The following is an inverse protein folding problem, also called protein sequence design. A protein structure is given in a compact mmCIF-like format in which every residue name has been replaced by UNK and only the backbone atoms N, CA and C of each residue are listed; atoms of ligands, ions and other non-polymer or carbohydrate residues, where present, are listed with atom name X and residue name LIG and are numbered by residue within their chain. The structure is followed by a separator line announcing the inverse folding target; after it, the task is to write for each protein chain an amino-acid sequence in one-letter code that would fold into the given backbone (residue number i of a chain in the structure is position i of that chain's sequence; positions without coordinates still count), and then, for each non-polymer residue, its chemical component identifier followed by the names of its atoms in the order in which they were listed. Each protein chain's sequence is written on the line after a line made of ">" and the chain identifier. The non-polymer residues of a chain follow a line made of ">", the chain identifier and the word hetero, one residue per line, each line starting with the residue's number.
data_IF_387038650419
#
_entry.id   IF_387038650419
#
_cell.length_a   1.000
_cell.length_b   1.000
_cell.length_c   1.000
_cell.angle_alpha   90.00
_cell.angle_beta   90.00
_cell.angle_gamma   90.00
#
_symmetry.space_group_name_H-M   'P 1'
#
loop_
_entity.id
_entity.type
_entity.pdbx_description
1 polymer ?
#
# COMPACT_ATOMS: atom_id res chain seq x y z
N UNK A 1 -15.21 -25.77 -25.57
CA UNK A 1 -16.27 -25.55 -24.41
C UNK A 1 -15.55 -25.86 -22.79
N UNK A 2 -14.21 -25.87 -22.84
CA UNK A 2 -13.50 -26.19 -21.40
C UNK A 2 -12.87 -24.92 -20.95
N UNK A 3 -12.79 -23.62 -21.95
CA UNK A 3 -12.12 -22.70 -21.18
C UNK A 3 -13.33 -22.07 -20.27
N UNK A 4 -14.27 -21.72 -20.50
CA UNK A 4 -15.65 -20.57 -19.73
C UNK A 4 -15.66 -21.37 -18.14
N UNK A 5 -15.18 -22.59 -17.62
CA UNK A 5 -15.25 -23.38 -16.45
C UNK A 5 -14.50 -22.95 -15.94
N UNK A 6 -13.17 -23.20 -16.82
CA UNK A 6 -11.58 -23.18 -15.63
C UNK A 6 -11.62 -21.42 -15.52
N UNK A 7 -12.11 -20.57 -16.30
CA UNK A 7 -12.47 -18.83 -15.62
C UNK A 7 -13.38 -18.85 -14.41
N UNK A 8 -14.51 -19.65 -14.82
CA UNK A 8 -15.39 -19.65 -13.67
C UNK A 8 -14.64 -20.04 -12.12
N UNK A 9 -14.03 -21.40 -12.05
CA UNK A 9 -13.76 -21.90 -10.99
C UNK A 9 -12.15 -21.07 -10.50
N UNK A 10 -12.06 -20.06 -11.34
CA UNK A 10 -10.74 -19.81 -10.71
C UNK A 10 -11.44 -18.19 -10.09
N UNK A 11 -12.42 -17.53 -10.87
CA UNK A 11 -13.12 -16.13 -10.18
C UNK A 11 -14.09 -17.24 -8.94
N UNK A 12 -14.40 -18.12 -8.55
CA UNK A 12 -15.26 -18.73 -7.39
C UNK A 12 -13.80 -18.98 -6.39
N UNK A 13 -13.02 -18.88 -6.57
CA UNK A 13 -12.00 -19.19 -5.70
C UNK A 13 -11.71 -17.49 -4.39
N UNK A 14 -12.61 -16.64 -5.29
CA UNK A 14 -12.68 -15.36 -4.32
C UNK A 14 -13.33 -15.41 -3.37
N UNK A 15 -14.22 -16.54 -3.32
CA UNK A 15 -15.14 -16.66 -2.36
C UNK A 15 -14.16 -17.40 -1.00
N UNK A 16 -13.18 -17.44 -1.00
CA UNK A 16 -12.43 -17.63 0.45
C UNK A 16 -11.47 -16.57 0.87
N UNK A 17 -11.91 -15.13 0.51
CA UNK A 17 -10.75 -14.09 0.47
C UNK A 17 -11.93 -12.33 1.45
N UNK A 18 -13.65 -13.28 1.96
CA UNK A 18 -14.19 -12.02 2.67
C UNK A 18 -13.35 -11.22 3.90
N UNK A 19 -12.93 -12.14 4.81
CA UNK A 19 -12.13 -11.98 6.09
C UNK A 19 -11.23 -10.39 5.61
N UNK A 20 -10.09 -11.61 4.28
CA UNK A 20 -9.12 -10.94 4.02
C UNK A 20 -9.21 -9.67 3.28
N UNK A 21 -10.37 -9.13 2.72
CA UNK A 21 -10.73 -7.72 2.10
C UNK A 21 -11.15 -6.77 3.32
N UNK A 22 -12.05 -7.37 3.95
CA UNK A 22 -12.49 -6.62 5.33
C UNK A 22 -11.31 -6.20 6.12
N UNK A 23 -10.01 -6.88 6.43
CA UNK A 23 -8.89 -6.64 7.31
C UNK A 23 -8.01 -5.80 6.57
N UNK A 24 -8.13 -6.14 5.11
CA UNK A 24 -7.35 -4.87 4.05
C UNK A 24 -7.78 -3.44 4.04
N UNK A 25 -8.81 -3.32 3.74
CA UNK A 25 -9.83 -2.04 3.70
C UNK A 25 -9.48 -1.21 4.85
N UNK A 26 -9.99 -2.10 5.74
CA UNK A 26 -10.05 -1.36 7.58
C UNK A 26 -8.54 -0.61 7.74
N UNK A 27 -7.53 -1.83 7.82
CA UNK A 27 -5.98 -0.99 7.76
C UNK A 27 -5.80 -0.09 6.76
N UNK A 28 -6.07 -0.17 5.61
CA UNK A 28 -6.04 0.39 4.63
C UNK A 28 -6.63 2.07 5.10
N UNK A 29 -7.87 1.97 5.52
CA UNK A 29 -8.77 3.06 6.32
C UNK A 29 -8.20 3.62 7.29
N UNK A 30 -7.20 2.90 8.60
CA UNK A 30 -6.28 3.41 9.30
C UNK A 30 -5.29 4.06 8.47
N UNK A 31 -4.40 3.18 7.75
CA UNK A 31 -3.00 4.37 7.46
C UNK A 31 -3.67 6.14 6.10
N UNK A 32 -4.99 6.11 5.65
CA UNK A 32 -5.42 6.84 5.04
C UNK A 32 -5.69 7.90 6.27
N UNK A 33 -6.01 7.56 7.48
CA UNK A 33 -6.52 8.19 8.43
C UNK A 33 -5.49 9.04 9.53
N UNK A 34 -4.32 8.03 9.71
CA UNK A 34 -3.33 8.73 9.53
C UNK A 34 -2.26 9.61 9.15
N UNK A 35 -2.49 9.20 7.58
CA UNK A 35 -1.95 9.90 6.26
C UNK A 35 -2.78 11.92 6.32
N UNK A 36 -4.00 11.49 6.61
CA UNK A 36 -4.90 12.28 6.07
C UNK A 36 -4.73 13.69 7.72
N UNK A 37 -4.44 13.10 8.70
CA UNK A 37 -4.46 13.43 9.55
C UNK A 37 -3.13 14.53 10.38
N UNK A 38 -2.03 13.55 9.62
CA UNK A 38 -0.35 14.58 9.37
C UNK A 38 -0.82 15.24 8.28
N UNK A 39 -1.53 15.26 7.12
CA UNK A 39 -2.00 16.81 6.50
C UNK A 39 -2.76 17.47 6.94
N UNK A 40 -3.77 16.99 7.60
CA UNK A 40 -4.91 18.51 8.34
C UNK A 40 -3.91 19.28 9.10
N UNK A 41 -2.49 18.78 9.54
CA UNK A 41 -2.10 19.24 11.14
C UNK A 41 -0.87 20.33 10.32
N UNK A 42 0.00 19.38 9.53
CA UNK A 42 0.92 20.05 8.61
C UNK A 42 1.23 20.54 6.99
N UNK A 43 -0.09 20.54 6.55
CA UNK A 43 0.03 20.97 4.65
C UNK A 43 0.28 22.43 4.50
N UNK A 44 -0.55 23.16 5.75
CA UNK A 44 -0.71 24.61 5.58
C UNK A 44 0.72 25.22 5.86
N UNK A 45 1.55 25.19 7.26
CA UNK A 45 3.18 25.41 6.99
C UNK A 45 3.61 24.90 6.21
N UNK A 46 3.94 23.46 5.46
CA UNK A 46 4.89 22.93 4.24
C UNK A 46 4.40 24.41 3.18
N UNK A 47 2.94 24.06 2.74
CA UNK A 47 2.45 24.66 1.28
C UNK A 47 1.75 24.84 0.64
N UNK A 48 1.46 25.83 2.24
CA UNK A 48 0.26 26.89 2.11
C UNK A 48 1.10 27.90 1.63
N UNK A 49 -0.09 29.28 1.33
CA UNK A 49 0.65 30.61 0.96
C UNK A 49 2.02 30.87 1.28
N UNK A 50 1.66 30.98 3.18
CA UNK A 50 3.41 31.42 3.47
C UNK A 50 3.95 30.44 4.06
N UNK A 51 3.90 28.82 3.50
CA UNK A 51 4.11 27.69 3.87
C UNK A 51 6.39 27.67 3.21
N UNK A 52 6.52 26.74 3.53
CA UNK A 52 8.20 26.91 3.66
C UNK A 52 8.30 26.24 1.82
N UNK A 53 7.09 25.90 1.16
CA UNK A 53 7.33 25.62 -0.11
C UNK A 53 5.65 25.70 -0.59
N UNK A 54 5.54 27.10 -1.24
CA UNK A 54 4.29 27.62 -1.42
C UNK A 54 3.69 26.62 -2.44
N UNK A 55 2.64 26.09 -2.56
CA UNK A 55 1.84 24.95 -3.68
C UNK A 55 1.23 25.98 -4.88
N UNK A 56 1.23 27.44 -4.60
CA UNK A 56 0.71 28.17 -5.87
C UNK A 56 1.93 28.34 -6.45
N UNK A 57 2.92 28.30 -5.97
CA UNK A 57 3.96 28.92 -6.67
C UNK A 57 4.52 27.99 -7.82
N UNK A 58 4.73 26.36 -6.98
CA UNK A 58 4.73 25.34 -7.79
C UNK A 58 3.65 25.35 -9.21
N UNK A 59 2.61 25.24 -8.79
CA UNK A 59 1.49 25.04 -9.60
C UNK A 59 1.52 26.34 -10.77
N UNK A 60 2.10 27.19 -10.40
CA UNK A 60 2.19 28.74 -11.47
C UNK A 60 3.92 28.48 -12.04
N UNK A 61 4.86 27.59 -11.39
CA UNK A 61 6.03 27.46 -11.80
C UNK A 61 5.26 26.35 -13.71
N UNK A 62 4.40 25.02 -12.64
CA UNK A 62 4.50 23.94 -14.09
C UNK A 62 4.00 24.44 -15.21
N UNK A 63 2.85 25.31 -14.64
CA UNK A 63 1.50 26.32 -15.86
C UNK A 63 2.62 26.61 -16.88
N UNK A 64 3.43 27.72 -16.78
CA UNK A 64 4.51 28.79 -17.19
C UNK A 64 5.12 27.71 -18.16
N UNK A 65 6.11 26.70 -17.58
CA UNK A 65 6.96 25.62 -18.40
C UNK A 65 5.93 24.68 -19.56
N UNK A 66 4.98 24.59 -19.14
CA UNK A 66 4.05 23.96 -19.80
C UNK A 66 3.49 24.48 -20.99
N UNK A 67 3.10 25.86 -20.75
CA UNK A 67 2.62 26.56 -21.85
C UNK A 67 1.30 26.44 -21.32
N UNK A 68 -0.09 25.91 -20.76
CA UNK A 68 -0.97 25.79 -20.33
C UNK A 68 -1.36 25.26 -19.66
N UNK A 69 -2.46 25.67 -18.86
CA UNK A 69 -3.09 25.39 -17.21
C UNK A 69 -3.47 23.36 -17.49
N UNK A 70 -4.19 23.47 -18.64
CA UNK A 70 -4.62 22.01 -19.22
C UNK A 70 -3.19 20.69 -19.13
N UNK A 71 -2.28 21.53 -19.78
CA UNK A 71 -1.02 20.57 -20.12
C UNK A 71 -0.46 19.81 -18.91
N UNK A 72 -0.47 21.08 -17.64
CA UNK A 72 0.06 20.95 -16.12
C UNK A 72 -1.45 20.35 -15.62
N UNK A 73 -2.44 20.61 -15.90
CA UNK A 73 -3.14 19.67 -15.04
C UNK A 73 -2.81 17.81 -15.62
N UNK A 74 -2.33 17.73 -16.84
CA UNK A 74 -2.12 16.10 -17.14
C UNK A 74 -0.97 16.12 -16.92
N UNK A 75 0.14 16.40 -16.42
CA UNK A 75 1.37 16.08 -15.85
C UNK A 75 1.24 16.09 -14.56
N UNK A 76 0.28 16.76 -13.68
CA UNK A 76 0.35 16.94 -12.14
C UNK A 76 -0.79 16.90 -11.91
N UNK A 77 -1.75 15.93 -11.78
CA UNK A 77 -2.65 15.75 -11.41
C UNK A 77 -3.11 15.76 -10.08
N UNK A 78 -4.10 17.26 -10.37
CA UNK A 78 -4.58 17.87 -8.54
C UNK A 78 -5.24 18.08 -8.71
N UNK A 79 -6.48 18.66 -7.80
CA UNK A 79 -8.05 19.21 -7.75
C UNK A 79 -7.31 20.83 -7.36
N UNK A 80 -6.46 20.87 -7.02
CA UNK A 80 -5.89 22.45 -6.20
C UNK A 80 -5.64 23.41 -7.41
N UNK A 81 -5.91 22.69 -8.93
CA UNK A 81 -5.96 23.65 -9.84
C UNK A 81 -6.96 24.93 -9.60
N UNK A 82 -8.04 23.87 -9.54
CA UNK A 82 -9.26 24.90 -9.14
C UNK A 82 -9.41 25.99 -8.19
N UNK A 83 -8.34 26.38 -8.07
CA UNK A 83 -8.01 27.12 -6.45
C UNK A 83 -7.35 26.25 -5.21
N UNK A 84 -6.56 26.90 -4.93
CA UNK A 84 -5.55 26.77 -3.57
C UNK A 84 -5.97 27.84 -2.33
N UNK A 85 -6.33 27.63 -1.01
CA UNK A 85 -6.20 28.37 -0.42
C UNK A 85 -5.98 27.66 1.21
N UNK A 86 -5.35 28.25 2.21
CA UNK A 86 -4.68 27.59 3.16
C UNK A 86 -6.23 27.03 4.09
N UNK A 87 -7.54 27.75 3.87
CA UNK A 87 -8.29 27.24 4.48
C UNK A 87 -8.92 25.97 3.66
N UNK A 88 -8.72 25.86 2.27
CA UNK A 88 -9.23 24.87 1.16
C UNK A 88 -8.10 23.34 1.60
N UNK A 89 -6.77 23.70 2.03
CA UNK A 89 -6.12 22.83 2.20
C UNK A 89 -5.98 21.98 3.68
N UNK A 90 -6.62 22.58 4.70
CA UNK A 90 -7.30 22.81 5.95
C UNK A 90 -8.55 21.36 6.00
N UNK A 91 -9.57 22.26 5.09
CA UNK A 91 -11.02 21.45 4.87
C UNK A 91 -10.69 20.25 3.92
N UNK A 92 -9.86 20.29 3.20
CA UNK A 92 -9.54 18.86 2.42
C UNK A 92 -9.34 17.88 3.02
N UNK A 93 -8.52 18.18 3.73
CA UNK A 93 -7.27 17.51 4.90
C UNK A 93 -8.38 16.55 5.87
N UNK A 94 -9.17 17.11 6.33
CA UNK A 94 -10.45 16.92 7.44
C UNK A 94 -11.33 16.35 6.95
N UNK A 95 -11.56 16.49 5.70
CA UNK A 95 -12.80 15.70 4.87
C UNK A 95 -12.14 14.16 4.65
N UNK A 96 -10.54 14.02 3.93
CA UNK A 96 -10.03 13.12 3.74
C UNK A 96 -9.93 12.40 4.51
N UNK A 97 -9.80 12.94 6.14
CA UNK A 97 -9.31 12.30 7.57
C UNK A 97 -11.05 11.29 7.89
N UNK A 98 -12.27 12.06 7.88
CA UNK A 98 -13.57 11.85 8.03
C UNK A 98 -13.90 10.69 7.03
N UNK A 99 -13.28 10.63 6.04
CA UNK A 99 -14.34 9.94 4.71
C UNK A 99 -12.93 8.29 5.06
N UNK A 100 -11.68 8.48 5.80
CA UNK A 100 -11.06 7.21 6.03
C UNK A 100 -11.14 6.61 7.54
N UNK A 101 -12.36 7.37 8.33
CA UNK A 101 -12.20 6.72 9.24
C UNK A 101 -13.78 6.07 9.20
N UNK A 102 -15.06 6.24 7.92
CA UNK A 102 -15.76 5.89 7.74
C UNK A 102 -15.03 4.46 6.36
N UNK A 103 -14.22 4.17 5.99
CA UNK A 103 -13.57 3.40 5.44
C UNK A 103 -13.07 1.96 6.69
N UNK A 104 -12.03 3.11 7.91
CA UNK A 104 -12.03 2.12 9.00
C UNK A 104 -13.01 1.55 9.67
N UNK A 105 -13.87 1.99 10.10
CA UNK A 105 -15.66 1.62 10.64
C UNK A 105 -16.21 -0.08 9.86
N UNK A 106 -15.29 0.16 8.32
CA UNK A 106 -15.75 -1.43 7.52
C UNK A 106 -16.53 -0.72 6.56
N UNK A 107 -16.69 0.65 6.39
CA UNK A 107 -17.88 0.62 4.88
C UNK A 107 -17.17 1.81 3.94
N UNK A 108 -17.22 0.35 3.01
CA UNK A 108 -16.35 0.96 1.54
C UNK A 108 -16.65 0.86 0.06
N UNK A 109 -16.68 1.43 -0.76
CA UNK A 109 -17.09 1.13 -2.02
C UNK A 109 -16.15 1.87 -3.06
N UNK A 110 -16.20 1.60 -3.83
CA UNK A 110 -15.36 1.80 -4.92
C UNK A 110 -15.12 3.37 -5.13
N UNK A 111 -16.71 4.00 -5.30
CA UNK A 111 -16.38 5.45 -5.12
C UNK A 111 -16.03 5.80 -4.32
N UNK A 112 -15.93 5.49 -2.92
CA UNK A 112 -15.39 5.99 -1.99
C UNK A 112 -13.61 6.34 -1.76
N UNK A 113 -13.26 5.04 -2.20
CA UNK A 113 -11.93 4.98 -2.31
C UNK A 113 -11.08 5.21 -3.44
N UNK A 114 -12.03 5.83 -4.35
CA UNK A 114 -11.73 6.83 -5.56
C UNK A 114 -11.69 8.06 -4.98
N UNK A 115 -12.36 8.54 -4.37
CA UNK A 115 -12.29 9.93 -4.06
C UNK A 115 -11.01 9.91 -2.94
N UNK A 116 -11.10 9.54 -2.23
CA UNK A 116 -9.96 9.57 -0.84
C UNK A 116 -8.66 9.10 -1.64
N UNK A 117 -8.28 8.26 -2.87
CA UNK A 117 -7.45 8.33 -3.32
C UNK A 117 -7.08 9.27 -4.80
N UNK A 118 -8.02 10.11 -4.82
CA UNK A 118 -8.08 11.23 -5.86
C UNK A 118 -7.87 12.70 -4.86
N UNK A 119 -7.94 12.27 -3.68
CA UNK A 119 -7.85 13.23 -2.31
C UNK A 119 -6.40 13.40 -2.20
N UNK A 120 -5.96 12.25 -2.23
CA UNK A 120 -4.65 12.12 -1.40
C UNK A 120 -3.72 12.15 -2.80
N UNK A 121 -3.92 11.41 -3.78
CA UNK A 121 -3.11 12.42 -5.14
C UNK A 121 -3.15 13.51 -5.34
N UNK A 122 -3.50 14.38 -4.80
CA UNK A 122 -4.15 16.28 -5.10
C UNK A 122 -2.80 16.39 -3.93
N UNK A 123 -2.72 15.70 -2.93
CA UNK A 123 -1.56 16.21 -2.25
C UNK A 123 -0.79 16.03 -2.39
N UNK A 124 -0.26 14.89 -2.50
CA UNK A 124 1.07 13.97 -3.05
C UNK A 124 1.64 15.13 -4.26
N UNK A 125 0.94 15.38 -5.64
CA UNK A 125 1.16 16.55 -6.21
C UNK A 125 1.58 17.36 -5.97
N UNK A 126 0.84 18.31 -4.77
CA UNK A 126 1.62 19.46 -4.39
C UNK A 126 2.42 19.33 -3.47
N UNK A 127 3.02 18.52 -2.81
CA UNK A 127 3.49 18.38 -1.56
C UNK A 127 5.02 18.30 -1.78
N UNK A 128 5.51 18.09 -3.53
CA UNK A 128 6.93 17.99 -3.67
C UNK A 128 7.78 18.05 -3.08
N UNK A 129 8.63 18.13 -2.01
CA UNK A 129 10.06 17.76 -1.46
C UNK A 129 9.47 16.78 -0.12
N UNK A 130 7.95 17.23 0.54
CA UNK A 130 7.84 16.85 1.65
C UNK A 130 7.16 15.55 1.49
N UNK A 131 6.59 15.26 -0.13
CA UNK A 131 5.67 14.02 -0.36
C UNK A 131 6.28 13.04 -1.32
N UNK A 132 7.48 13.78 -1.58
CA UNK A 132 8.23 12.94 -2.49
C UNK A 132 8.80 11.54 -2.02
N UNK A 133 8.46 11.07 -0.63
CA UNK A 133 8.66 9.56 -0.38
C UNK A 133 8.38 8.24 -1.09
N UNK A 134 8.61 7.28 -0.70
CA UNK A 134 8.30 6.08 -1.55
C UNK A 134 6.99 5.89 -0.88
N UNK A 135 6.56 5.45 0.66
CA UNK A 135 5.23 5.34 1.02
C UNK A 135 4.18 6.08 0.19
N UNK A 136 4.45 7.48 -0.10
CA UNK A 136 3.53 8.09 -0.40
C UNK A 136 2.62 7.39 -1.89
N UNK A 137 3.93 6.98 -2.56
CA UNK A 137 3.65 6.20 -3.94
C UNK A 137 2.74 4.52 -3.56
N UNK A 138 3.44 4.46 -2.48
CA UNK A 138 2.81 3.19 -2.08
C UNK A 138 1.45 3.44 -1.82
N UNK A 139 1.26 4.48 -1.14
CA UNK A 139 -0.38 4.58 -0.70
C UNK A 139 -1.15 4.47 -1.58
N UNK A 140 -0.79 5.46 -2.98
CA UNK A 140 -1.62 5.70 -3.93
C UNK A 140 -1.74 4.40 -4.63
N UNK A 141 -0.90 3.58 -4.81
CA UNK A 141 -0.85 2.55 -5.45
C UNK A 141 -1.58 1.24 -4.60
N UNK A 142 -1.19 1.24 -3.41
CA UNK A 142 -2.57 0.44 -2.39
C UNK A 142 -3.81 0.20 -2.53
N UNK A 143 -3.87 2.01 -2.42
CA UNK A 143 -5.22 2.86 -2.70
C UNK A 143 -6.03 2.40 -3.93
N UNK A 144 -5.35 2.60 -5.25
CA UNK A 144 -6.02 2.01 -6.09
C UNK A 144 -6.15 0.90 -6.42
N UNK A 145 -5.76 -0.07 -6.12
CA UNK A 145 -5.78 -1.05 -5.97
C UNK A 145 -7.06 -1.66 -5.11
N UNK A 146 -7.20 -1.09 -3.97
CA UNK A 146 -8.50 -0.78 -3.06
C UNK A 146 -9.59 -0.69 -3.50
N UNK A 147 -9.79 0.34 -4.94
CA UNK A 147 -10.97 0.66 -5.77
C UNK A 147 -11.24 -0.43 -6.10
N UNK A 148 -11.18 -1.51 -6.76
CA UNK A 148 -11.04 -2.92 -7.59
C UNK A 148 -11.36 -3.74 -6.49
N UNK A 149 -11.04 -3.67 -5.44
CA UNK A 149 -11.43 -4.73 -4.59
C UNK A 149 -12.70 -4.49 -4.16
N UNK A 150 -13.65 -3.48 -3.91
CA UNK A 150 -15.03 -3.33 -3.25
C UNK A 150 -15.82 -2.97 -4.66
N UNK A 151 -17.16 -3.57 -4.28
CA UNK A 151 -18.26 -3.57 -5.24
C UNK A 151 -18.06 -1.86 -5.43
N UNK A 152 -19.08 -1.29 -6.39
CA UNK A 152 -18.58 0.28 -7.16
C UNK A 152 -19.89 1.12 -6.05
N UNK A 153 -20.95 0.44 -5.34
CA UNK A 153 -21.89 1.22 -4.43
C UNK A 153 -22.34 0.91 -3.19
N UNK A 154 -22.22 -0.16 -2.54
CA UNK A 154 -22.39 -1.08 -1.91
C UNK A 154 -21.29 -1.08 -1.17
N UNK A 155 -21.79 -0.18 -0.27
CA UNK A 155 -20.11 0.34 0.96
C UNK A 155 -20.77 -0.20 2.08
N UNK A 156 -21.33 -1.85 2.29
CA UNK A 156 -21.82 -2.48 3.41
C UNK A 156 -19.92 -3.27 3.32
N UNK A 157 -19.62 -3.48 4.91
CA UNK A 157 -18.57 -4.00 5.48
C UNK A 157 -18.77 -6.13 4.37
N UNK A 158 -19.82 -6.76 4.34
CA UNK A 158 -19.95 -7.75 3.46
C UNK A 158 -21.20 -7.63 2.43
N UNK A 159 -20.69 -7.34 1.09
CA UNK A 159 -21.44 -6.86 -0.06
C UNK A 159 -21.91 -8.20 -0.78
N UNK A 160 -22.99 -8.28 -1.52
CA UNK A 160 -23.15 -9.30 -2.06
C UNK A 160 -22.02 -9.49 -3.07
N UNK A 161 -21.45 -9.08 -3.67
CA UNK A 161 -20.21 -9.21 -4.92
C UNK A 161 -19.54 -10.13 -3.62
N UNK A 162 -18.95 -10.84 -4.58
CA UNK A 162 -17.52 -11.66 -3.93
C UNK A 162 -16.38 -10.91 -4.28
N UNK A 163 -14.98 -11.30 -3.19
CA UNK A 163 -13.97 -10.16 -3.57
C UNK A 163 -13.14 -11.09 -5.03
N UNK A 164 -13.21 -9.89 -5.68
CA UNK A 164 -11.88 -10.64 -6.61
C UNK A 164 -10.48 -11.00 -6.74
N UNK A 165 -10.33 -12.21 -7.24
CA UNK A 165 -9.03 -13.14 -7.02
C UNK A 165 -8.16 -12.38 -7.26
N UNK A 166 -8.20 -11.62 -8.77
CA UNK A 166 -7.01 -11.25 -9.02
C UNK A 166 -7.01 -10.60 -8.62
N UNK A 167 -7.85 -9.14 -7.82
CA UNK A 167 -7.08 -8.04 -7.28
C UNK A 167 -5.90 -8.41 -5.72
N UNK A 168 -6.44 -9.80 -5.64
CA UNK A 168 -5.78 -10.79 -4.36
C UNK A 168 -4.44 -10.84 -4.84
N UNK A 169 -4.20 -11.40 -5.51
CA UNK A 169 -3.38 -11.28 -6.64
C UNK A 169 -2.35 -10.25 -6.76
N UNK A 170 -2.91 -9.34 -7.10
CA UNK A 170 -2.45 -8.14 -7.38
C UNK A 170 -1.61 -7.04 -6.02
N UNK A 171 -2.30 -7.57 -5.06
CA UNK A 171 -1.90 -6.92 -4.06
C UNK A 171 -0.66 -7.71 -3.53
N UNK A 172 -0.48 -9.26 -3.47
CA UNK A 172 1.04 -10.17 -3.68
C UNK A 172 1.94 -9.62 -4.87
N UNK A 173 1.28 -9.17 -5.63
CA UNK A 173 2.17 -8.78 -6.59
C UNK A 173 2.96 -7.57 -6.22
N UNK A 174 1.95 -6.37 -5.18
CA UNK A 174 2.44 -5.10 -5.11
C UNK A 174 3.61 -5.54 -3.78
N UNK A 175 3.35 -6.41 -2.84
CA UNK A 175 4.21 -6.96 -1.79
C UNK A 175 5.36 -7.70 -2.10
N UNK A 176 5.39 -8.33 -3.11
CA UNK A 176 6.70 -8.58 -3.82
C UNK A 176 7.35 -7.72 -4.66
N UNK A 177 7.22 -6.87 -5.41
CA UNK A 177 7.42 -5.71 -5.81
C UNK A 177 8.72 -4.85 -4.54
N UNK A 178 7.50 -4.57 -3.68
CA UNK A 178 8.15 -3.58 -2.19
C UNK A 178 9.38 -4.73 -2.04
N UNK A 179 9.14 -5.79 -1.45
CA UNK A 179 10.07 -6.46 -0.84
C UNK A 179 11.54 -7.08 -1.52
N UNK A 180 11.33 -7.45 -3.05
CA UNK A 180 12.41 -7.67 -3.62
C UNK A 180 12.86 -6.36 -4.30
N UNK A 181 12.79 -4.79 -4.21
CA UNK A 181 13.27 -4.10 -4.66
C UNK A 181 13.62 -3.45 -3.46
N UNK A 182 13.68 -3.31 -2.19
CA UNK A 182 13.93 -3.10 -0.77
C UNK A 182 15.49 -3.99 -0.74
N UNK A 183 15.24 -5.23 -0.77
CA UNK A 183 16.33 -6.00 -0.85
C UNK A 183 17.65 -6.00 -2.15
N UNK A 184 17.29 -5.79 -3.07
CA UNK A 184 17.71 -5.48 -3.74
C UNK A 184 18.48 -4.43 -4.17
N UNK A 185 17.86 -3.41 -3.69
CA UNK A 185 18.83 -1.68 -3.68
C UNK A 185 19.55 -1.61 -2.54
N UNK A 186 19.31 -2.17 -1.44
CA UNK A 186 20.48 -2.66 -0.25
C UNK A 186 22.08 -3.47 -1.01
N UNK A 187 21.57 -4.82 -1.43
CA UNK A 187 22.68 -5.45 -2.09
C UNK A 187 23.20 -5.06 -2.82
N UNK A 188 23.29 -3.44 -3.60
CA UNK A 188 23.49 -2.85 -4.81
C UNK A 188 24.20 -1.59 -4.33
N UNK A 189 23.24 -0.61 -3.12
CA UNK A 189 23.18 0.51 -2.82
C UNK A 189 25.21 0.46 -2.08
N UNK A 190 25.44 -0.52 -1.26
CA UNK A 190 26.64 -0.33 -0.45
C UNK A 190 27.25 -1.73 -0.20
N UNK A 191 29.03 -2.02 -0.15
CA UNK A 191 29.26 -2.72 -0.02
C UNK A 191 29.06 -3.17 2.06
N UNK A 192 28.51 -2.38 2.64
CA UNK A 192 28.56 -3.16 3.77
C UNK A 192 26.96 -4.32 4.03
N UNK A 193 26.24 -4.23 2.92
CA UNK A 193 24.86 -5.07 3.18
C UNK A 193 25.69 -6.21 2.27
N UNK A 194 26.51 -6.47 1.47
CA UNK A 194 27.07 -7.33 1.41
C UNK A 194 28.24 -8.40 2.28
N UNK A 195 28.85 -7.14 2.70
CA UNK A 195 29.69 -7.68 4.37
C UNK A 195 28.39 -7.55 5.82
N UNK A 196 27.47 -7.75 5.44
CA UNK A 196 26.81 -8.10 6.25
C UNK A 196 26.59 -7.39 7.72
N UNK A 197 27.27 -5.80 7.09
CA UNK A 197 27.84 -5.20 8.64
C UNK A 197 26.62 -3.74 8.39
N UNK A 198 26.36 -3.44 7.80
CA UNK A 198 25.22 -1.88 7.62
C UNK A 198 24.01 -2.11 8.64
N UNK A 199 23.64 -3.31 9.14
CA UNK A 199 23.38 -3.12 10.70
C UNK A 199 24.05 -2.35 11.83
N UNK A 200 24.82 -2.65 12.26
CA UNK A 200 26.34 -1.90 12.82
C UNK A 200 25.40 0.08 13.78
N UNK A 201 25.48 0.13 12.28
CA UNK A 201 25.30 1.51 12.19
C UNK A 201 23.70 2.08 11.96
N UNK A 202 22.92 0.71 11.86
CA UNK A 202 21.61 1.07 11.02
C UNK A 202 20.70 2.34 12.64
N UNK A 203 21.03 0.76 13.59
CA UNK A 203 19.85 1.60 14.39
C UNK A 203 20.64 3.40 15.60
N UNK A 204 21.48 3.45 14.79
CA UNK A 204 21.87 4.88 15.19
C UNK A 204 21.77 5.75 14.16
N UNK A 205 21.83 5.60 12.71
CA UNK A 205 21.23 6.36 11.65
C UNK A 205 19.99 6.15 10.97
N UNK A 206 19.14 5.58 11.13
CA UNK A 206 17.70 5.83 11.07
C UNK A 206 16.80 7.10 11.41
N UNK A 207 15.97 7.38 10.32
CA UNK A 207 15.43 8.43 10.69
C UNK A 207 14.99 8.96 12.19
N UNK A 208 13.94 8.09 12.93
CA UNK A 208 13.47 8.23 14.10
C UNK A 208 13.58 7.18 14.82
N UNK A 209 15.06 6.86 15.48
CA UNK A 209 15.12 5.73 16.77
C UNK A 209 14.45 5.77 17.34
N UNK A 210 13.69 4.80 18.35
CA UNK A 210 12.53 4.63 19.14
C UNK A 210 13.84 3.81 20.54
N UNK A 211 12.93 3.95 21.93
CA UNK A 211 13.15 3.35 22.98
C UNK A 211 13.88 2.67 22.18
N UNK A 212 13.84 0.85 21.38
CA UNK A 212 14.07 -0.78 21.47
C UNK A 212 15.47 -0.11 20.63
N UNK A 213 15.45 1.05 19.39
CA UNK A 213 16.50 1.00 19.05
C UNK A 213 17.72 1.02 19.70
N UNK A 214 18.22 1.77 20.96
CA UNK A 214 19.21 2.13 21.75
C UNK A 214 19.82 0.71 22.40
N UNK A 215 18.86 -0.31 21.97
CA UNK A 215 18.94 -1.58 23.04
C UNK A 215 19.96 -2.95 21.78
N UNK A 216 19.11 -2.39 21.15
CA UNK A 216 19.52 -3.07 19.54
C UNK A 216 20.97 -2.53 18.79
N UNK A 217 21.31 -1.21 18.81
CA UNK A 217 22.12 -0.72 18.42
C UNK A 217 23.55 -1.54 19.31
N UNK A 218 23.21 -1.75 20.62
CA UNK A 218 24.16 -2.07 21.64
C UNK A 218 24.95 -3.63 21.39
N UNK A 219 23.70 -4.55 20.53
CA UNK A 219 23.78 -5.93 20.50
C UNK A 219 25.37 -6.23 19.56
N UNK A 220 25.77 -7.44 19.91
CA UNK A 220 26.86 -8.19 19.77
C UNK A 220 26.85 -8.09 18.30
N UNK A 221 28.20 -8.08 17.68
CA UNK A 221 28.13 -8.20 15.79
C UNK A 221 27.93 -9.76 15.09
N UNK A 222 27.73 -10.19 16.14
CA UNK A 222 27.20 -11.70 15.43
C UNK A 222 25.56 -11.52 15.33
N UNK A 223 25.32 -10.90 16.34
CA UNK A 223 23.66 -10.63 16.18
C UNK A 223 23.07 -9.81 14.90
N UNK A 224 23.88 -8.67 14.78
CA UNK A 224 23.61 -7.82 14.06
C UNK A 224 24.16 -8.54 12.46
N UNK A 225 25.15 -9.35 12.31
CA UNK A 225 25.38 -9.99 10.88
C UNK A 225 24.11 -11.21 10.50
N UNK A 226 23.54 -11.49 11.30
CA UNK A 226 22.40 -12.45 11.72
C UNK A 226 21.06 -11.60 10.83
N UNK A 227 20.58 -10.43 11.61
CA UNK A 227 19.73 -9.52 10.93
C UNK A 227 19.65 -9.67 10.00
N UNK A 228 21.47 -8.75 9.41
CA UNK A 228 21.54 -8.25 8.06
C UNK A 228 21.27 -9.68 7.04
N UNK A 229 21.60 -11.08 7.07
CA UNK A 229 21.33 -11.92 6.48
C UNK A 229 19.76 -12.56 6.40
N UNK A 230 19.10 -11.77 7.95
CA UNK A 230 17.80 -12.80 7.61
C UNK A 230 16.66 -11.50 6.89
N UNK A 231 17.20 -10.19 6.90
CA UNK A 231 16.63 -9.53 6.39
C UNK A 231 17.40 -9.58 4.63
N UNK A 232 18.06 -9.95 4.06
CA UNK A 232 18.20 -10.49 2.94
C UNK A 232 16.92 -11.72 2.55
N UNK A 233 17.39 -12.88 3.51
CA UNK A 233 16.43 -13.55 3.02
C UNK A 233 14.95 -13.54 3.71
N UNK A 234 14.31 -12.87 4.09
CA UNK A 234 12.54 -12.01 4.16
C UNK A 234 12.75 -11.61 2.80
N UNK A 235 13.54 -10.18 2.24
CA UNK A 235 13.52 -9.52 1.38
C UNK A 235 13.41 -10.30 0.14
N UNK A 236 14.50 -10.92 -0.22
CA UNK A 236 14.74 -11.47 -1.74
C UNK A 236 14.53 -13.09 -1.48
N UNK A 237 14.00 -13.58 -0.67
CA UNK A 237 13.62 -15.25 -0.70
C UNK A 237 12.36 -15.25 -0.17
N UNK A 238 11.83 -14.87 1.00
CA UNK A 238 10.17 -15.24 1.13
C UNK A 238 9.12 -14.59 0.15
N UNK A 239 9.53 -13.84 -0.30
CA UNK A 239 8.52 -13.28 -1.30
C UNK A 239 8.00 -13.93 -2.38
N UNK A 240 8.83 -14.74 -2.99
CA UNK A 240 8.76 -15.61 -4.31
C UNK A 240 7.33 -16.92 -3.60
N UNK A 241 7.52 -17.07 -2.51
CA UNK A 241 6.71 -17.75 -1.59
C UNK A 241 5.03 -17.20 -1.88
N UNK A 242 4.60 -16.34 -1.16
CA UNK A 242 3.58 -15.56 -1.47
C UNK A 242 2.77 -16.18 -2.62
N UNK A 243 3.27 -16.51 -3.96
CA UNK A 243 2.39 -17.39 -5.09
C UNK A 243 2.56 -18.87 -5.01
N UNK A 244 2.82 -19.65 -4.16
CA UNK A 244 3.26 -20.53 -3.77
C UNK A 244 1.82 -21.55 -3.27
N UNK A 245 1.79 -22.56 -3.15
CA UNK A 245 0.60 -23.36 -2.73
C UNK A 245 0.62 -22.76 -1.24
N UNK A 246 -1.08 -22.88 -0.74
CA UNK A 246 -1.54 -22.46 0.22
C UNK A 246 -1.33 -22.58 1.50
N UNK A 247 -0.04 -23.59 2.32
CA UNK A 247 0.88 -23.49 3.47
C UNK A 247 1.77 -22.71 3.06
N UNK A 248 2.92 -22.79 1.65
CA UNK A 248 3.90 -22.01 1.88
C UNK A 248 3.47 -20.63 2.01
N UNK A 249 2.67 -20.35 0.92
CA UNK A 249 1.96 -18.77 1.26
C UNK A 249 1.28 -18.57 2.40
N UNK A 250 1.18 -19.33 3.62
CA UNK A 250 0.57 -18.87 4.85
C UNK A 250 2.15 -18.35 5.31
N UNK A 251 3.18 -19.25 5.78
CA UNK A 251 4.01 -19.02 6.31
C UNK A 251 5.14 -17.89 5.49
N UNK A 252 4.89 -17.60 4.91
CA UNK A 252 5.04 -16.59 3.95
C UNK A 252 4.60 -15.15 4.44
N UNK A 253 3.87 -15.36 4.08
CA UNK A 253 2.91 -14.32 4.79
C UNK A 253 2.66 -13.99 6.19
N UNK A 254 3.75 -15.02 6.89
CA UNK A 254 3.69 -14.98 8.55
C UNK A 254 4.76 -14.22 8.88
N UNK A 255 6.13 -14.54 7.78
CA UNK A 255 7.50 -14.17 7.62
C UNK A 255 7.53 -12.75 7.69
N UNK A 256 6.71 -12.44 6.44
CA UNK A 256 7.05 -10.95 6.20
C UNK A 256 6.27 -9.84 6.77
N UNK A 257 4.84 -10.07 7.65
CA UNK A 257 4.24 -9.87 8.60
C UNK A 257 5.23 -9.01 9.60
N UNK A 258 5.56 -10.51 10.32
CA UNK A 258 6.44 -10.32 11.77
C UNK A 258 7.53 -9.41 11.12
N UNK A 259 8.12 -9.50 10.01
CA UNK A 259 9.13 -8.56 9.62
C UNK A 259 9.26 -7.00 9.93
N UNK A 260 7.76 -6.79 9.10
CA UNK A 260 7.26 -5.56 9.25
C UNK A 260 6.91 -4.80 10.69
N UNK A 261 6.48 -5.47 11.34
CA UNK A 261 5.98 -5.61 12.76
C UNK A 261 7.43 -5.55 13.49
N UNK A 262 8.36 -6.35 13.60
CA UNK A 262 9.92 -5.76 13.79
C UNK A 262 10.59 -4.73 13.23
N UNK A 263 10.01 -4.13 12.24
CA UNK A 263 10.46 -2.91 12.24
C UNK A 263 10.20 -1.74 12.58
N UNK A 264 8.68 -1.95 12.93
CA UNK A 264 7.98 -0.94 13.52
C UNK A 264 8.54 -0.87 15.07
N UNK A 265 9.14 -1.66 15.88
CA UNK A 265 9.06 -1.99 16.82
C UNK A 265 10.63 -1.49 17.29
N UNK A 266 11.72 -1.74 16.00
CA UNK A 266 13.13 -1.32 16.15
C UNK A 266 12.90 0.03 15.86
N UNK A 267 12.26 0.88 15.10
CA UNK A 267 12.52 2.04 14.61
C UNK A 267 11.37 2.59 13.82
N UNK A 268 11.10 4.25 13.28
CA UNK A 268 9.94 4.87 13.32
C UNK A 268 10.57 5.08 11.78
N UNK A 269 9.44 4.43 10.68
CA UNK A 269 9.87 5.39 9.27
C UNK A 269 8.72 5.38 8.83
N UNK A 270 7.86 6.37 9.13
CA UNK A 270 6.71 6.66 9.43
C UNK A 270 5.38 5.91 9.56
N UNK A 271 4.41 5.64 8.28
CA UNK A 271 3.34 4.38 8.38
C UNK A 271 3.97 3.66 7.26
N UNK A 272 5.18 3.37 6.62
CA UNK A 272 5.62 2.96 5.68
C UNK A 272 5.56 1.06 5.92
N UNK A 273 5.90 0.71 7.46
CA UNK A 273 5.92 -0.66 7.62
C UNK A 273 4.28 -0.86 7.74
N UNK A 274 4.16 -0.20 8.15
CA UNK A 274 2.20 -0.39 8.73
C UNK A 274 1.22 -0.33 7.23
N UNK A 275 1.75 0.37 6.31
CA UNK A 275 0.78 -0.02 4.87
C UNK A 275 1.77 -0.83 3.81
N UNK A 276 2.97 -1.72 4.41
CA UNK A 276 3.73 -3.23 3.72
C UNK A 276 2.90 -4.30 4.40
N UNK A 277 2.13 -4.28 5.49
CA UNK A 277 1.52 -5.02 5.71
C UNK A 277 0.25 -5.46 5.29
N UNK A 278 -0.57 -4.61 4.62
CA UNK A 278 -1.51 -4.27 3.77
C UNK A 278 -1.46 -5.62 2.94
N UNK A 279 -0.44 -5.47 1.53
CA UNK A 279 -0.38 -5.92 0.74
C UNK A 279 -0.23 -7.67 1.06
N UNK A 280 0.68 -7.99 2.35
CA UNK A 280 0.99 -9.69 2.65
C UNK A 280 -0.22 -9.89 3.63
N UNK A 281 -1.47 -9.08 3.83
CA UNK A 281 -2.63 -9.84 4.25
C UNK A 281 -3.67 -10.62 2.82
N UNK A 282 -2.77 -10.31 1.66
CA UNK A 282 -3.87 -11.21 0.09
C UNK A 282 -2.99 -12.85 0.41
N UNK A 283 -2.00 -12.88 1.32
CA UNK A 283 -1.67 -14.20 1.52
C UNK A 283 -1.88 -15.07 2.37
N UNK A 284 -3.15 -14.30 3.05
CA UNK A 284 -3.83 -15.11 3.89
C UNK A 284 -5.38 -15.60 3.43
N UNK A 285 -5.79 -16.41 3.52
CA UNK A 285 -7.53 -16.53 3.09
C UNK A 285 -8.36 -16.56 4.67
N UNK A 286 -9.48 -16.33 4.30
CA UNK A 286 -10.81 -16.64 5.52
C UNK A 286 -10.62 -17.95 6.79
N UNK A 287 -10.06 -18.95 6.13
CA UNK A 287 -9.53 -20.01 7.29
C UNK A 287 -8.42 -20.25 8.10
N UNK A 288 -7.14 -19.04 7.81
CA UNK A 288 -6.56 -18.61 8.36
C UNK A 288 -6.82 -17.22 9.55
N UNK A 289 -7.74 -16.38 8.99
CA UNK A 289 -8.08 -15.32 9.36
C UNK A 289 -9.47 -15.08 10.89
N UNK A 290 -10.20 -16.46 10.24
CA UNK A 290 -11.14 -16.82 11.60
C UNK A 290 -10.93 -17.06 12.54
N UNK A 291 -9.25 -17.36 12.87
CA UNK A 291 -8.72 -17.75 14.39
C UNK A 291 -8.38 -16.78 15.08
N UNK A 292 -8.41 -15.19 14.06
CA UNK A 292 -7.99 -14.25 14.97
C UNK A 292 -8.95 -13.33 14.89
N UNK A 293 -10.05 -13.50 14.07
CA UNK A 293 -11.08 -12.70 13.94
C UNK A 293 -12.50 -13.07 15.29
N UNK A 294 -13.32 -11.82 15.77
CA UNK A 294 -14.78 -11.81 16.12
C UNK A 294 -15.34 -13.20 15.59
N UNK A 295 -15.92 -13.99 16.36
CA UNK A 295 -16.75 -15.44 15.84
C UNK A 295 -18.08 -14.74 15.23
N UNK A 296 -18.86 -13.43 15.79
CA UNK A 296 -19.50 -12.78 14.79
C UNK A 296 -19.73 -12.03 13.21
N UNK A 297 -17.88 -11.60 13.24
CA UNK A 297 -17.37 -11.19 12.11
C UNK A 297 -17.41 -12.31 10.86
N UNK A 298 -17.07 -13.55 11.68
CA UNK A 298 -16.72 -14.69 10.85
C UNK A 298 -18.39 -15.00 10.54
N UNK A 299 -18.95 -15.20 10.99
CA UNK A 299 -20.49 -15.62 10.71
C UNK A 299 -21.06 -15.00 9.27
N UNK A 300 -20.92 -13.48 10.16
CA UNK A 300 -21.37 -12.62 9.10
C UNK A 300 -20.82 -12.63 7.16
N UNK A 301 -19.07 -13.21 7.49
CA UNK A 301 -18.50 -13.28 5.84
C UNK A 301 -18.91 -15.10 5.16
N UNK A 302 -19.11 -15.22 6.26
CA UNK A 302 -19.14 -17.04 6.02
C UNK A 302 -20.73 -17.08 5.37
N UNK A 303 -22.29 -16.41 6.10
CA UNK A 303 -22.91 -15.91 5.10
C UNK A 303 -23.42 -15.17 3.75
N UNK A 304 -22.26 -13.86 3.88
CA UNK A 304 -21.88 -13.64 2.54
C UNK A 304 -21.33 -14.47 1.45
N UNK A 305 -20.49 -15.15 2.03
CA UNK A 305 -19.99 -16.23 1.17
C UNK A 305 -20.72 -17.37 0.30
N UNK A 306 -22.09 -17.54 1.37
CA UNK A 306 -23.35 -18.17 0.62
C UNK A 306 -24.19 -17.34 -0.25
N UNK A 307 -24.21 -16.26 0.10
CA UNK A 307 -25.47 -15.76 -0.35
C UNK A 307 -24.44 -15.13 -1.92
N UNK A 308 -23.29 -14.98 -2.32
CA UNK A 308 -22.32 -14.45 -3.01
C UNK A 308 -22.95 -14.57 -4.44
N UNK A 309 -23.17 -13.77 -4.97
CA UNK A 309 -24.10 -13.51 -6.79
C UNK A 309 -22.06 -12.92 -7.71
N UNK A 310 -22.03 -14.19 -8.55
CA UNK A 310 -21.22 -14.03 -9.70
C UNK A 310 -21.23 -12.80 -10.35
N UNK A 311 -20.56 -11.85 -10.24
CA UNK A 311 -20.24 -10.54 -11.13
C UNK A 311 -19.60 -10.34 -12.49
N UNK A 312 -20.36 -10.74 -13.47
CA UNK A 312 -19.15 -10.58 -14.80
C UNK A 312 -18.41 -9.67 -14.73
N UNK A 313 -19.04 -8.49 -14.59
CA UNK A 313 -18.58 -6.91 -14.34
C UNK A 313 -17.41 -6.82 -13.75
N UNK A 314 -17.55 -7.35 -12.26
CA UNK A 314 -15.92 -6.85 -11.45
C UNK A 314 -14.69 -8.28 -11.72
N UNK A 315 -15.38 -9.24 -12.74
CA UNK A 315 -14.05 -10.46 -12.99
C UNK A 315 -13.92 -9.51 -14.43
N UNK A 316 -14.82 -8.94 -14.99
CA UNK A 316 -13.87 -8.47 -16.60
C UNK A 316 -13.12 -6.85 -16.47
N UNK A 317 -13.59 -6.32 -15.07
CA UNK A 317 -12.88 -5.07 -14.90
C UNK A 317 -11.37 -5.79 -13.99
N UNK A 318 -11.65 -6.53 -13.11
CA UNK A 318 -10.51 -7.34 -12.67
C UNK A 318 -9.18 -7.53 -13.17
N UNK A 319 -9.87 -8.09 -14.46
CA UNK A 319 -8.91 -8.85 -15.75
C UNK A 319 -8.54 -7.52 -16.79
N UNK A 320 -9.29 -6.58 -16.65
CA UNK A 320 -8.50 -5.77 -17.39
C UNK A 320 -7.57 -5.03 -16.74
N UNK A 321 -7.76 -4.84 -15.28
CA UNK A 321 -6.81 -4.13 -14.32
C UNK A 321 -5.56 -5.03 -14.39
N UNK A 322 -5.68 -6.17 -14.67
CA UNK A 322 -4.50 -7.54 -14.20
C UNK A 322 -3.47 -7.40 -15.57
N UNK A 323 -3.90 -7.26 -16.88
CA UNK A 323 -3.40 -6.83 -17.73
C UNK A 323 -2.67 -5.22 -17.66
N UNK A 324 -3.17 -4.33 -17.11
CA UNK A 324 -2.46 -3.14 -16.90
C UNK A 324 -1.62 -3.28 -16.23
N UNK A 325 -1.73 -3.76 -15.42
CA UNK A 325 -0.60 -3.86 -13.97
C UNK A 325 0.50 -4.19 -14.48
N UNK A 326 0.27 -5.38 -15.42
CA UNK A 326 1.25 -6.60 -16.03
C UNK A 326 1.90 -5.39 -17.04
N UNK A 327 1.27 -4.73 -17.88
CA UNK A 327 1.85 -3.56 -18.81
C UNK A 327 2.70 -2.54 -17.71
N UNK A 328 2.19 -2.29 -17.06
CA UNK A 328 3.00 -1.05 -16.37
C UNK A 328 4.23 -1.81 -15.21
N UNK A 329 4.21 -3.12 -15.04
CA UNK A 329 5.14 -3.69 -14.30
C UNK A 329 6.19 -3.63 -15.34
N UNK A 330 6.09 -3.89 -16.17
CA UNK A 330 7.31 -4.34 -17.49
C UNK A 330 8.75 -3.35 -16.99
N UNK A 331 8.31 -2.02 -16.91
CA UNK A 331 9.48 -0.97 -16.91
C UNK A 331 10.07 -0.96 -15.49
N UNK A 332 8.85 -1.01 -14.30
CA UNK A 332 9.58 -1.55 -12.78
C UNK A 332 10.27 -2.56 -12.64
N UNK A 333 10.18 -3.50 -13.24
CA UNK A 333 10.69 -4.70 -13.47
C UNK A 333 12.28 -4.73 -14.14
N UNK A 334 12.26 -3.98 -15.44
CA UNK A 334 13.17 -3.86 -16.27
C UNK A 334 14.59 -3.37 -15.10
N UNK A 335 13.52 -2.21 -14.25
CA UNK A 335 14.89 -1.43 -13.41
C UNK A 335 15.27 -2.33 -12.33
N UNK A 336 14.53 -3.75 -11.49
CA UNK A 336 14.64 -4.17 -10.77
C UNK A 336 15.97 -5.34 -11.45
N UNK A 337 15.61 -5.42 -12.49
CA UNK A 337 16.27 -6.63 -13.03
C UNK A 337 18.23 -5.77 -13.85
N UNK A 338 18.12 -4.79 -13.86
CA UNK A 338 19.40 -4.17 -14.04
C UNK A 338 20.12 -3.75 -13.33
N UNK A 339 21.99 -3.49 -13.43
CA UNK A 339 22.73 -3.47 -12.77
C UNK A 339 22.77 -2.29 -11.80
N UNK A 340 22.06 -1.64 -12.69
CA UNK A 340 21.79 -0.26 -11.73
C UNK A 340 20.46 0.51 -11.40
N UNK A 341 19.67 -0.06 -10.28
CA UNK A 341 18.31 0.29 -10.17
C UNK A 341 18.40 1.67 -9.77
N UNK A 342 17.46 2.76 -10.58
CA UNK A 342 17.25 4.14 -10.24
C UNK A 342 16.03 4.22 -8.96
N UNK A 343 16.38 4.78 -8.44
CA UNK A 343 15.80 5.55 -7.09
C UNK A 343 14.27 6.54 -7.23
#
# INVERSE_FOLDING_TARGET
>A
MNGENVLQKLFARGNSYWLTRFVILRLLGFVYAVAFLVAAQQLVPLVGEHGLTPAKHFLEIVRTQLGSRDAGMLRVPTLFWFGISDNALSIFSWIGFGLSLVVLGGYANAILLAVLWAMYMSIVHIGQIWYGYGWEIQLLETGFLSIFLCPLLDGRPFPKCRPPILVIWLFRWLGFRIMIGAGLIKLRGDPCWRDLTCLYYHYETQPIPGPISRYLHFAPLWFHKFEAAWNHFVELVVPWFSFGPRHVRHIAGALLITFQIFLIVSGNLSFLNYLTIIPFLACFDDTFLRHFLPRAVVQRAERAAKESEPSRINNTVALALSILVVYLSVAPVLNLVSGRQLM
#
